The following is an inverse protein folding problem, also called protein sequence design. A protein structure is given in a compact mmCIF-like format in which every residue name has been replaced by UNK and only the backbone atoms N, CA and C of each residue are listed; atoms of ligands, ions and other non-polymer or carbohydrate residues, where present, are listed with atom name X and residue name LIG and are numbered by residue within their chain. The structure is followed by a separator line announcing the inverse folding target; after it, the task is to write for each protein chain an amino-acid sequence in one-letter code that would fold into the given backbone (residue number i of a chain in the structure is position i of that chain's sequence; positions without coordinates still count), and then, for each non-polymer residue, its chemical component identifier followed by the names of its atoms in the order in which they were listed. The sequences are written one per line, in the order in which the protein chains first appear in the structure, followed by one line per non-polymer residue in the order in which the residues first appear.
data_IF_609073104824
#
_entry.id   IF_609073104824
#
_cell.length_a   1.000
_cell.length_b   1.000
_cell.length_c   1.000
_cell.angle_alpha   90.00
_cell.angle_beta   90.00
_cell.angle_gamma   90.00
#
_symmetry.space_group_name_H-M   'P 1'
#
loop_
_entity.id
_entity.type
_entity.pdbx_description
1 polymer ?
#
# COMPACT_ATOMS: atom_id res chain seq x y z
N UNK A 1 -35.89 17.49 -63.15
CA UNK A 1 -35.19 16.07 -62.23
C UNK A 1 -33.95 16.51 -62.82
N UNK A 2 -33.02 16.63 -61.88
CA UNK A 2 -31.85 16.81 -61.75
C UNK A 2 -31.10 15.54 -61.33
N UNK A 3 -30.10 15.27 -61.76
CA UNK A 3 -28.95 14.38 -61.44
C UNK A 3 -27.86 14.54 -60.62
N UNK A 4 -27.65 14.06 -59.25
CA UNK A 4 -27.20 14.48 -58.55
C UNK A 4 -25.33 13.55 -58.32
N UNK A 5 -24.78 14.11 -57.28
CA UNK A 5 -23.07 13.66 -57.69
C UNK A 5 -22.42 14.14 -58.28
N UNK A 6 -21.13 14.96 -58.23
CA UNK A 6 -20.34 14.55 -57.17
C UNK A 6 -19.31 15.62 -57.07
N UNK A 7 -19.35 16.51 -56.11
CA UNK A 7 -18.45 17.44 -55.44
C UNK A 7 -17.77 16.72 -54.35
N UNK A 8 -16.19 16.31 -55.33
CA UNK A 8 -15.03 15.90 -54.37
C UNK A 8 -14.41 17.00 -53.65
N UNK A 9 -14.66 17.00 -52.56
CA UNK A 9 -13.63 18.04 -51.18
C UNK A 9 -12.47 17.39 -51.03
N UNK A 10 -11.88 18.11 -51.60
CA UNK A 10 -10.22 17.86 -51.09
C UNK A 10 -10.17 18.70 -50.02
N UNK A 11 -9.87 17.97 -48.80
CA UNK A 11 -9.45 18.88 -47.43
C UNK A 11 -7.96 18.08 -47.04
N UNK A 12 -7.41 18.93 -47.35
CA UNK A 12 -5.79 18.34 -47.26
C UNK A 12 -5.67 19.36 -45.60
N UNK A 13 -5.64 18.79 -44.12
CA UNK A 13 -5.83 18.91 -43.05
C UNK A 13 -4.83 18.31 -42.15
N UNK A 14 -3.42 19.24 -42.26
CA UNK A 14 -2.25 18.96 -41.49
C UNK A 14 -3.04 18.48 -39.89
N UNK A 15 -3.17 17.54 -39.29
CA UNK A 15 -3.24 16.84 -37.98
C UNK A 15 -1.84 16.10 -37.79
N UNK A 16 -0.77 16.47 -37.20
CA UNK A 16 -0.19 16.00 -35.85
C UNK A 16 -0.86 15.21 -34.90
N UNK A 17 -1.04 13.92 -34.54
CA UNK A 17 -1.57 13.70 -33.38
C UNK A 17 -2.78 12.93 -34.26
N UNK A 18 -2.81 11.63 -34.91
CA UNK A 18 -3.69 10.99 -34.98
C UNK A 18 -3.65 9.62 -33.78
N UNK A 19 -3.69 9.68 -32.77
CA UNK A 19 -4.31 8.16 -32.03
C UNK A 19 -5.38 8.05 -32.70
N UNK A 20 -5.67 7.14 -33.47
CA UNK A 20 -6.80 6.51 -33.79
C UNK A 20 -8.24 6.48 -32.39
N UNK A 21 -9.00 7.78 -32.34
CA UNK A 21 -9.87 7.13 -31.66
C UNK A 21 -11.45 6.38 -32.11
N UNK A 22 -11.13 4.92 -31.73
CA UNK A 22 -12.24 4.14 -32.03
C UNK A 22 -13.15 4.64 -31.06
N UNK A 23 -14.47 4.40 -31.19
CA UNK A 23 -15.97 4.59 -30.96
C UNK A 23 -16.16 3.72 -29.37
N UNK A 24 -15.63 3.88 -28.44
CA UNK A 24 -15.76 2.98 -27.41
C UNK A 24 -17.26 3.05 -26.65
N UNK A 25 -18.15 3.67 -27.53
CA UNK A 25 -19.55 3.61 -26.78
C UNK A 25 -20.01 2.15 -26.60
N UNK A 26 -19.56 1.06 -26.86
CA UNK A 26 -20.46 -0.07 -27.09
C UNK A 26 -19.69 -1.13 -26.49
N UNK A 27 -18.34 -1.25 -25.50
CA UNK A 27 -18.13 -1.87 -24.97
C UNK A 27 -18.30 -2.33 -23.54
N UNK A 28 -19.30 -3.38 -23.44
CA UNK A 28 -19.83 -3.60 -21.66
C UNK A 28 -18.26 -4.97 -21.66
N UNK A 29 -17.66 -4.13 -20.62
CA UNK A 29 -16.18 -5.26 -20.04
C UNK A 29 -17.23 -5.75 -19.11
N UNK A 30 -17.42 -7.28 -19.16
CA UNK A 30 -17.83 -8.23 -17.64
C UNK A 30 -16.01 -8.88 -16.84
N UNK A 31 -15.83 -8.03 -16.18
CA UNK A 31 -14.59 -8.50 -15.07
C UNK A 31 -14.54 -9.66 -14.29
N UNK A 32 -14.74 -10.92 -14.34
CA UNK A 32 -14.57 -11.86 -13.24
C UNK A 32 -13.32 -11.50 -12.68
N UNK A 33 -13.50 -11.20 -11.55
CA UNK A 33 -12.07 -11.40 -10.71
C UNK A 33 -12.04 -12.64 -9.87
N UNK A 34 -11.31 -13.72 -10.94
CA UNK A 34 -10.81 -14.92 -10.03
C UNK A 34 -10.22 -14.43 -8.86
N UNK A 35 -10.52 -15.49 -7.55
CA UNK A 35 -9.47 -15.30 -6.36
C UNK A 35 -7.73 -16.06 -6.63
N UNK A 36 -7.26 -14.73 -7.26
CA UNK A 36 -5.98 -15.15 -7.56
C UNK A 36 -5.44 -15.11 -5.91
N UNK A 37 -4.63 -15.90 -5.82
CA UNK A 37 -3.71 -16.26 -4.53
C UNK A 37 -2.84 -15.65 -4.76
N UNK A 38 -2.66 -14.11 -4.41
CA UNK A 38 -2.04 -12.87 -4.14
C UNK A 38 -1.06 -13.74 -3.43
N UNK A 39 0.32 -14.27 -3.68
CA UNK A 39 1.12 -14.89 -3.17
C UNK A 39 1.42 -14.41 -1.42
N UNK A 40 2.49 -14.00 -1.18
CA UNK A 40 2.98 -13.85 0.18
C UNK A 40 2.33 -12.33 0.44
N UNK A 41 1.61 -12.09 -0.13
CA UNK A 41 0.73 -10.19 0.52
C UNK A 41 1.30 -9.58 -0.47
N UNK A 42 0.22 -8.56 -1.00
CA UNK A 42 0.43 -7.10 -1.56
C UNK A 42 1.68 -6.55 -0.42
N UNK A 43 2.84 -6.13 -1.48
CA UNK A 43 4.45 -4.97 -0.82
C UNK A 43 3.03 -3.58 -0.52
N UNK A 44 3.45 -3.77 0.25
CA UNK A 44 3.31 -2.28 1.23
C UNK A 44 4.50 -1.58 1.79
N UNK A 45 4.63 0.23 1.27
CA UNK A 45 6.25 0.63 1.71
C UNK A 45 5.85 0.96 3.51
N UNK A 46 6.97 0.84 3.93
CA UNK A 46 6.54 1.37 5.16
C UNK A 46 6.78 2.53 5.30
N UNK A 47 5.34 3.33 6.34
CA UNK A 47 4.46 4.63 6.22
C UNK A 47 5.92 5.38 6.85
N UNK A 48 6.35 4.88 8.36
CA UNK A 48 7.28 5.86 9.48
C UNK A 48 8.47 6.08 8.39
N UNK A 49 9.28 5.70 7.03
CA UNK A 49 10.17 6.27 6.10
C UNK A 49 9.90 7.44 5.89
N UNK A 50 8.13 7.77 5.73
CA UNK A 50 7.62 9.43 5.46
C UNK A 50 7.92 10.45 6.12
N UNK A 51 8.14 10.14 7.78
CA UNK A 51 8.35 11.01 8.65
C UNK A 51 9.50 11.34 8.06
N UNK A 52 10.93 10.96 7.88
CA UNK A 52 12.19 11.06 7.65
C UNK A 52 11.84 12.23 6.57
N UNK A 53 12.79 13.38 6.35
CA UNK A 53 13.34 14.54 5.75
C UNK A 53 13.72 13.99 4.67
N UNK A 54 15.12 13.42 5.29
CA UNK A 54 16.22 13.03 4.08
C UNK A 54 15.43 11.61 3.27
N UNK A 55 14.89 10.77 3.46
CA UNK A 55 14.13 9.88 3.38
C UNK A 55 13.35 10.84 1.97
N UNK A 56 12.23 11.65 2.12
CA UNK A 56 11.40 12.39 1.38
C UNK A 56 12.42 13.09 -0.09
N UNK A 57 13.04 13.75 0.48
CA UNK A 57 14.11 14.58 -0.25
C UNK A 57 14.66 13.62 -1.41
N UNK A 58 15.52 12.07 -0.85
CA UNK A 58 16.03 11.60 -1.85
C UNK A 58 14.62 10.96 -2.81
N UNK A 59 13.34 10.90 -2.20
CA UNK A 59 12.83 9.96 -3.29
C UNK A 59 11.82 11.08 -4.31
N UNK A 60 12.17 12.21 -3.66
CA UNK A 60 11.83 13.48 -4.57
C UNK A 60 12.59 13.85 -5.48
N UNK A 61 13.95 13.52 -5.64
CA UNK A 61 14.94 13.75 -6.60
C UNK A 61 14.76 12.69 -7.81
N UNK A 62 14.47 11.00 -7.01
CA UNK A 62 14.35 10.04 -8.14
C UNK A 62 13.18 10.17 -8.82
N UNK A 63 12.43 10.65 -8.23
CA UNK A 63 10.94 11.05 -9.09
C UNK A 63 11.01 12.25 -10.16
N UNK A 64 11.56 12.97 -10.61
CA UNK A 64 11.99 14.06 -11.00
C UNK A 64 13.07 13.64 -11.80
N UNK A 65 13.99 12.62 -11.48
CA UNK A 65 15.06 12.00 -12.49
C UNK A 65 14.47 10.85 -13.49
N UNK A 66 13.85 9.76 -12.71
CA UNK A 66 12.34 9.42 -13.58
C UNK A 66 11.86 9.69 -14.44
N UNK A 67 10.99 10.86 -14.25
CA UNK A 67 10.38 11.57 -14.66
C UNK A 67 10.73 12.36 -16.39
N UNK A 68 11.91 12.20 -15.88
CA UNK A 68 12.75 12.98 -17.07
C UNK A 68 13.08 11.82 -18.28
N UNK A 69 12.80 10.37 -17.92
CA UNK A 69 13.33 9.40 -18.47
C UNK A 69 12.40 8.60 -18.98
N UNK A 70 11.48 9.09 -18.90
CA UNK A 70 10.18 8.37 -19.99
C UNK A 70 9.75 8.73 -20.90
N UNK A 71 9.67 7.91 -21.88
CA UNK A 71 9.68 7.80 -23.08
C UNK A 71 8.22 8.66 -23.40
N UNK A 72 7.61 9.23 -24.02
CA UNK A 72 6.69 9.65 -24.72
C UNK A 72 5.86 8.64 -25.28
N UNK A 73 6.28 8.06 -26.19
CA UNK A 73 5.93 6.68 -27.19
C UNK A 73 5.82 5.55 -26.15
N UNK A 74 5.76 4.98 -25.06
CA UNK A 74 5.78 4.00 -24.70
C UNK A 74 3.96 3.93 -23.86
N UNK A 75 3.17 3.12 -24.11
CA UNK A 75 2.16 3.21 -23.43
C UNK A 75 2.18 3.86 -22.07
N UNK A 76 1.05 4.39 -21.33
CA UNK A 76 1.11 4.78 -20.10
C UNK A 76 1.24 3.88 -18.99
N UNK A 77 1.16 3.03 -18.97
CA UNK A 77 0.86 1.83 -18.59
C UNK A 77 2.16 1.20 -18.31
N UNK A 78 2.66 0.98 -19.17
CA UNK A 78 4.25 0.60 -18.92
C UNK A 78 5.29 1.44 -18.41
N UNK A 79 4.80 3.28 -18.64
CA UNK A 79 5.82 4.32 -18.47
C UNK A 79 5.37 3.97 -16.16
N UNK A 80 4.32 3.65 -15.94
CA UNK A 80 3.69 3.77 -14.86
C UNK A 80 3.92 2.85 -14.12
N UNK A 81 4.34 0.94 -14.60
CA UNK A 81 4.91 0.29 -14.40
C UNK A 81 6.40 0.27 -13.97
N UNK A 82 7.02 0.76 -14.79
CA UNK A 82 8.83 1.43 -14.67
C UNK A 82 9.08 2.16 -13.56
N UNK A 83 8.07 3.29 -13.42
CA UNK A 83 8.50 4.04 -12.19
C UNK A 83 8.03 3.07 -10.91
N UNK A 84 6.69 2.88 -11.16
CA UNK A 84 6.60 2.13 -9.78
C UNK A 84 7.64 0.38 -9.72
N UNK A 85 8.24 0.18 -10.15
CA UNK A 85 9.60 -1.02 -10.36
C UNK A 85 10.41 0.05 -9.46
N UNK A 86 11.02 0.50 -10.16
CA UNK A 86 12.00 1.54 -9.26
C UNK A 86 11.77 2.39 -8.15
N UNK A 87 10.47 2.85 -7.88
CA UNK A 87 10.36 3.23 -6.48
C UNK A 87 9.59 2.34 -5.20
N UNK A 88 9.77 1.01 -6.12
CA UNK A 88 9.74 0.16 -4.73
C UNK A 88 11.30 -0.33 -5.11
N UNK A 89 12.17 -0.53 -5.67
CA UNK A 89 13.42 -1.04 -5.32
C UNK A 89 14.29 -0.23 -4.90
N UNK A 90 14.19 1.31 -4.51
CA UNK A 90 14.51 2.67 -3.69
C UNK A 90 14.21 2.09 -2.56
N UNK A 91 12.80 2.07 -2.01
CA UNK A 91 12.23 1.97 -1.23
C UNK A 91 12.53 1.31 0.14
N UNK A 92 12.69 -0.03 -0.89
CA UNK A 92 13.21 -1.81 -0.28
C UNK A 92 14.84 -1.60 -0.20
N UNK A 93 15.17 -0.80 -0.92
CA UNK A 93 16.82 -0.58 -0.38
C UNK A 93 17.51 0.57 0.92
N UNK A 94 16.39 1.42 0.58
CA UNK A 94 16.79 2.77 1.73
C UNK A 94 16.04 1.88 3.56
N UNK A 95 15.45 0.99 2.92
CA UNK A 95 14.33 0.51 4.56
C UNK A 95 15.79 -0.74 4.83
N UNK A 96 16.24 -0.90 4.07
CA UNK A 96 17.34 -2.20 4.56
C UNK A 96 18.31 -1.58 4.88
N UNK A 97 19.07 -0.49 4.56
CA UNK A 97 20.31 0.41 4.89
C UNK A 97 19.81 1.03 6.11
N UNK A 98 18.74 1.21 6.65
CA UNK A 98 18.24 2.03 8.02
C UNK A 98 18.21 1.19 8.66
N UNK A 99 17.92 -0.23 8.41
CA UNK A 99 17.55 -1.67 9.38
C UNK A 99 19.25 -1.72 10.14
N UNK A 100 19.54 -1.84 8.89
CA UNK A 100 21.22 -2.25 9.20
C UNK A 100 21.62 -0.96 10.14
N UNK A 101 21.50 0.27 9.39
CA UNK A 101 22.14 1.10 10.54
C UNK A 101 21.68 1.01 11.85
N UNK A 102 20.56 0.90 12.20
CA UNK A 102 19.71 0.74 13.18
C UNK A 102 20.33 -0.19 14.14
N UNK A 103 20.15 -1.54 13.23
CA UNK A 103 20.66 -2.84 14.29
C UNK A 103 22.36 -2.20 14.38
N UNK A 104 23.56 -1.75 13.83
CA UNK A 104 24.34 -1.71 14.19
C UNK A 104 24.39 -0.26 15.12
N UNK A 105 23.19 0.88 15.37
CA UNK A 105 23.97 1.51 16.40
C UNK A 105 23.50 1.09 17.85
N UNK A 106 22.62 -0.02 17.52
CA UNK A 106 21.47 -0.80 18.77
C UNK A 106 23.00 -1.79 19.63
N UNK A 107 23.79 -2.27 18.44
CA UNK A 107 24.92 -3.32 19.02
C UNK A 107 25.63 -2.39 19.76
N UNK A 108 25.96 -1.70 19.38
CA UNK A 108 26.82 -0.37 19.63
C UNK A 108 27.06 0.41 21.09
N UNK A 109 25.24 0.66 21.35
CA UNK A 109 25.02 0.83 22.91
C UNK A 109 24.47 -0.06 23.66
N UNK A 110 24.43 -1.07 23.42
CA UNK A 110 24.55 -2.90 24.28
C UNK A 110 26.18 -2.94 25.01
N UNK A 111 26.56 -2.53 23.45
CA UNK A 111 28.16 -3.08 24.28
C UNK A 111 28.36 -1.67 25.42
N UNK A 112 28.56 -0.34 24.56
CA UNK A 112 28.60 0.61 25.81
C UNK A 112 28.06 0.41 27.21
N UNK A 113 26.23 -0.51 27.31
CA UNK A 113 25.91 -0.96 28.36
C UNK A 113 26.56 -1.73 28.92
N UNK A 114 26.95 -2.80 28.52
CA UNK A 114 27.45 -4.21 29.22
C UNK A 114 29.01 -3.42 29.72
N UNK A 115 29.58 -2.70 28.96
CA UNK A 115 30.94 -2.07 29.39
C UNK A 115 31.15 -1.57 31.00
N UNK A 116 29.89 -0.54 30.95
CA UNK A 116 29.77 0.42 32.24
C UNK A 116 28.96 -0.89 33.23
N UNK A 117 28.58 -2.30 33.07
CA UNK A 117 27.83 -3.06 34.39
C UNK A 117 29.26 -3.47 34.60
N UNK A 118 30.14 -3.79 33.57
CA UNK A 118 31.46 -4.76 33.87
C UNK A 118 32.62 -3.95 34.89
N UNK A 119 32.61 -2.70 34.96
CA UNK A 119 33.39 -1.52 35.46
C UNK A 119 32.74 -1.28 36.69
N UNK A 120 32.60 -1.86 37.81
CA UNK A 120 32.35 -1.21 39.04
C UNK A 120 33.45 -0.65 39.83
N UNK A 121 33.13 0.32 40.76
CA UNK A 121 32.18 0.68 41.28
C UNK A 121 31.19 1.92 40.03
N UNK A 122 30.28 1.73 40.50
CA UNK A 122 28.86 2.88 39.02
C UNK A 122 29.04 4.18 39.61
N UNK A 123 30.03 5.18 39.31
CA UNK A 123 30.34 6.29 39.54
C UNK A 123 28.53 7.32 38.87
N UNK A 124 28.19 8.27 39.54
CA UNK A 124 27.05 8.64 39.10
C UNK A 124 26.60 9.65 37.35
N UNK A 125 28.13 9.83 36.93
CA UNK A 125 28.16 9.98 35.53
C UNK A 125 28.04 8.89 34.89
N UNK A 126 28.48 7.72 35.38
CA UNK A 126 28.14 6.82 34.83
C UNK A 126 26.70 6.06 34.64
N UNK A 127 25.74 6.37 35.87
CA UNK A 127 24.36 6.14 35.70
C UNK A 127 23.86 6.99 34.86
N UNK A 128 23.69 8.50 34.68
CA UNK A 128 23.36 9.56 34.07
C UNK A 128 23.55 8.69 32.79
N UNK A 129 24.90 8.88 32.04
CA UNK A 129 25.20 7.80 31.11
C UNK A 129 24.24 6.70 30.51
N UNK A 130 24.14 6.08 31.31
CA UNK A 130 23.42 4.71 31.51
C UNK A 130 21.94 5.05 31.22
N UNK A 131 20.98 5.72 31.99
CA UNK A 131 20.15 6.23 31.41
C UNK A 131 19.94 7.12 30.41
N UNK A 132 20.78 7.70 29.65
CA UNK A 132 20.77 8.37 28.48
C UNK A 132 21.23 7.39 27.18
N UNK A 133 21.41 6.57 27.41
CA UNK A 133 21.95 5.10 26.42
C UNK A 133 20.64 3.97 26.56
N UNK A 134 19.82 3.90 27.66
CA UNK A 134 18.68 3.11 28.12
C UNK A 134 17.78 3.66 27.13
N UNK A 135 17.99 5.10 27.07
CA UNK A 135 16.70 6.05 26.33
C UNK A 135 16.75 5.79 25.05
N UNK A 136 18.19 6.22 24.44
CA UNK A 136 18.10 5.28 23.09
C UNK A 136 18.40 4.10 21.95
N UNK A 137 18.12 3.29 23.31
CA UNK A 137 17.43 1.94 23.27
C UNK A 137 16.61 1.84 22.75
N UNK A 138 15.81 2.17 23.71
CA UNK A 138 13.90 2.47 23.61
C UNK A 138 13.64 2.72 22.07
N UNK A 139 14.15 4.16 22.18
CA UNK A 139 13.43 4.73 21.00
C UNK A 139 13.99 4.40 19.84
N UNK A 140 15.36 3.61 19.91
CA UNK A 140 15.36 2.28 18.47
C UNK A 140 14.54 1.20 18.24
N UNK A 141 14.35 0.80 19.27
CA UNK A 141 13.35 -0.42 19.72
C UNK A 141 12.01 0.14 19.46
N UNK A 142 11.16 0.99 19.41
CA UNK A 142 9.76 1.14 19.23
C UNK A 142 9.84 1.39 17.82
N UNK A 143 10.31 2.25 16.84
CA UNK A 143 9.92 1.84 15.44
C UNK A 143 9.23 0.93 14.84
N UNK A 144 10.54 -0.44 15.22
CA UNK A 144 9.90 -2.10 14.75
C UNK A 144 8.94 -2.22 15.30
N UNK A 145 8.65 -1.82 17.11
CA UNK A 145 7.36 -2.51 17.31
C UNK A 145 6.20 -1.84 16.53
N UNK A 146 6.24 -0.42 15.88
CA UNK A 146 4.90 0.31 15.75
C UNK A 146 4.97 -0.30 14.41
N UNK A 147 5.53 -0.48 13.54
CA UNK A 147 5.43 -1.38 11.90
C UNK A 147 5.01 -2.47 12.29
N UNK A 148 5.73 -3.22 13.29
CA UNK A 148 4.95 -4.67 13.35
C UNK A 148 3.81 -4.78 14.27
N UNK A 149 3.14 -3.77 14.50
CA UNK A 149 1.87 -3.38 14.85
C UNK A 149 1.23 -3.34 13.86
N UNK A 150 1.15 -1.95 13.51
CA UNK A 150 0.43 -1.91 11.89
C UNK A 150 0.68 -2.96 11.03
N UNK A 151 1.51 -3.80 10.99
CA UNK A 151 1.30 -5.04 9.73
C UNK A 151 0.32 -5.71 10.50
N UNK A 152 0.50 -6.13 11.71
CA UNK A 152 -0.34 -7.08 12.78
C UNK A 152 -1.79 -6.44 12.41
N UNK A 153 -2.34 -5.45 12.01
CA UNK A 153 -3.77 -4.86 12.06
C UNK A 153 -3.96 -4.30 13.36
N UNK A 154 -2.99 -4.39 14.60
CA UNK A 154 -2.93 -4.32 15.98
C UNK A 154 -3.11 -2.91 15.89
N UNK A 155 -4.11 -1.65 15.71
CA UNK A 155 -4.51 -1.21 16.67
C UNK A 155 -5.37 -1.63 17.91
N UNK A 156 -4.04 -2.24 18.58
CA UNK A 156 -4.55 -1.87 20.00
C UNK A 156 -5.89 -1.56 21.05
N UNK A 157 -6.70 -2.80 20.49
CA UNK A 157 -8.20 -2.84 21.04
C UNK A 157 -8.02 -3.16 22.81
N UNK A 158 -7.73 -1.92 23.19
CA UNK A 158 -7.81 -1.70 24.49
C UNK A 158 -6.32 -2.87 25.46
N UNK A 159 -6.00 -2.35 26.38
CA UNK A 159 -5.34 -3.37 27.70
C UNK A 159 -4.37 -4.40 27.39
N UNK A 160 -3.20 -4.55 27.45
CA UNK A 160 -1.99 -5.38 28.27
C UNK A 160 -2.25 -7.09 27.62
N UNK A 161 -0.80 -6.98 26.99
CA UNK A 161 -0.41 -8.76 26.88
C UNK A 161 0.62 -8.94 26.28
N UNK A 162 1.74 -9.25 26.18
CA UNK A 162 3.01 -9.50 26.24
C UNK A 162 3.12 -10.75 25.76
N UNK A 163 3.02 -11.04 24.56
CA UNK A 163 3.81 -12.39 23.72
C UNK A 163 3.89 -12.08 22.49
N UNK A 164 4.97 -11.81 21.41
CA UNK A 164 4.85 -11.60 19.80
C UNK A 164 4.85 -13.06 19.50
N UNK A 165 4.71 -14.53 19.83
CA UNK A 165 4.25 -15.67 19.52
C UNK A 165 2.92 -15.73 19.48
N UNK A 166 2.05 -15.34 19.95
CA UNK A 166 0.81 -15.46 20.05
C UNK A 166 0.24 -14.38 18.60
N UNK A 167 0.76 -13.39 18.43
CA UNK A 167 0.58 -12.42 17.55
C UNK A 167 0.91 -12.66 15.82
N UNK A 168 2.03 -14.07 15.83
CA UNK A 168 1.81 -14.89 14.79
C UNK A 168 1.21 -15.63 14.85
N UNK A 169 0.37 -16.32 15.41
CA UNK A 169 -0.63 -17.00 15.55
C UNK A 169 -1.89 -16.46 15.07
N UNK A 170 -2.54 -15.08 15.95
CA UNK A 170 -3.38 -14.38 15.64
C UNK A 170 -3.00 -13.91 13.93
N UNK A 171 -2.11 -13.43 13.83
CA UNK A 171 -2.04 -13.16 12.10
C UNK A 171 -2.17 -14.43 11.20
N UNK A 172 -2.30 -15.48 11.54
CA UNK A 172 -2.27 -16.66 10.72
C UNK A 172 -3.51 -16.81 10.54
N UNK A 173 -4.14 -16.62 11.79
CA UNK A 173 -5.90 -17.10 11.53
C UNK A 173 -6.60 -15.71 10.89
N UNK A 174 -6.07 -14.62 10.86
CA UNK A 174 -6.79 -13.50 10.33
C UNK A 174 -6.90 -13.61 8.53
N UNK A 175 -5.68 -13.88 8.56
CA UNK A 175 -5.44 -14.49 7.44
C UNK A 175 -6.33 -15.39 6.64
N UNK A 176 -6.76 -16.54 7.29
CA UNK A 176 -7.69 -16.98 7.09
C UNK A 176 -9.57 -16.72 7.28
N UNK A 177 -9.47 -16.19 8.17
CA UNK A 177 -10.77 -15.33 8.14
C UNK A 177 -11.15 -14.41 7.07
N UNK A 178 -10.35 -14.01 6.64
CA UNK A 178 -10.25 -13.11 5.43
C UNK A 178 -10.50 -13.40 4.37
N UNK A 179 -9.96 -14.78 4.04
CA UNK A 179 -10.00 -15.60 2.85
C UNK A 179 -11.54 -16.23 2.78
N UNK A 180 -12.21 -16.38 3.93
CA UNK A 180 -13.70 -16.44 4.04
C UNK A 180 -14.77 -15.33 4.29
N UNK A 181 -14.29 -14.35 4.77
CA UNK A 181 -15.47 -13.24 4.67
C UNK A 181 -16.44 -12.64 3.39
N UNK A 182 -16.15 -13.63 2.24
CA UNK A 182 -16.86 -13.27 0.73
C UNK A 182 -17.69 -13.97 0.72
N UNK A 183 -18.12 -14.91 1.21
CA UNK A 183 -19.39 -15.59 1.72
C UNK A 183 -20.82 -15.12 2.10
N UNK A 184 -20.97 -14.25 3.03
CA UNK A 184 -21.60 -13.83 3.91
C UNK A 184 -22.66 -12.22 3.17
N UNK A 185 -22.35 -12.19 1.59
CA UNK A 185 -23.66 -11.35 1.25
C UNK A 185 -24.12 -11.82 0.03
N UNK A 186 -24.45 -13.39 -0.31
CA UNK A 186 -25.25 -13.87 -1.21
C UNK A 186 -26.50 -14.06 -0.08
N UNK A 187 -27.05 -13.10 0.17
CA UNK A 187 -28.77 -13.41 1.03
C UNK A 187 -28.91 -13.42 -0.89
N UNK A 188 -29.46 -14.32 -1.47
CA UNK A 188 -30.06 -14.05 -3.00
C UNK A 188 -31.16 -13.51 -2.17
N UNK A 189 -31.44 -12.42 -3.29
CA UNK A 189 -33.12 -11.48 -3.77
C UNK A 189 -34.18 -12.39 -4.12
N UNK A 190 -33.98 -13.72 -4.45
CA UNK A 190 -34.97 -14.38 -5.54
C UNK A 190 -35.58 -15.35 -3.88
N UNK A 191 -35.23 -15.41 -2.41
CA UNK A 191 -36.19 -15.66 -1.41
C UNK A 191 -37.56 -14.56 -1.25
N UNK A 192 -38.04 -13.36 -1.69
CA UNK A 192 -38.78 -12.48 -1.38
C UNK A 192 -39.99 -12.67 -2.56
N UNK A 193 -41.36 -13.52 -1.66
CA UNK A 193 -42.56 -13.84 -1.99
C UNK A 193 -42.86 -12.53 -2.76
N UNK A 194 -43.79 -12.71 -4.18
CA UNK A 194 -44.09 -11.74 -5.37
C UNK A 194 -45.14 -11.28 -4.63
N UNK A 195 -45.40 -9.64 -5.16
CA UNK A 195 -46.25 -9.19 -4.55
C UNK A 195 -48.04 -9.81 -5.36
N UNK A 196 -49.02 -10.22 -4.66
CA UNK A 196 -50.08 -10.85 -5.53
C UNK A 196 -51.02 -9.78 -6.07
N UNK A 197 -51.55 -10.24 -7.26
CA UNK A 197 -52.16 -8.98 -8.10
C UNK A 197 -53.66 -8.61 -7.23
N UNK A 198 -53.94 -7.16 -7.55
CA UNK A 198 -54.97 -6.14 -7.78
C UNK A 198 -55.99 -6.94 -7.09
N UNK A 199 -56.10 -6.29 -5.56
CA UNK A 199 -57.90 -5.92 -5.39
C UNK A 199 -58.30 -4.62 -5.78
N UNK A 200 -59.00 -4.78 -7.14
CA UNK A 200 -59.94 -3.44 -7.47
C UNK A 200 -60.70 -3.00 -6.74
N UNK A 201 -60.64 -1.58 -6.15
CA UNK A 201 -61.28 -0.46 -5.34
C UNK A 201 -62.95 -0.43 -6.54
N UNK A 202 -63.68 -0.57 -6.04
CA UNK A 202 -65.21 -0.21 -6.65
C UNK A 202 -65.07 1.63 -6.29
N UNK A 203 -65.59 1.88 -7.83
CA UNK A 203 -66.00 3.62 -7.46
C UNK A 203 -67.61 3.06 -7.51
N UNK A 204 -68.08 3.24 -6.84
CA UNK A 204 -69.71 3.75 -6.50
C UNK A 204 -70.35 5.36 -6.90
N UNK A 205 -71.07 5.90 -7.90
CA UNK A 205 -71.88 6.80 -8.18
C UNK A 205 -72.65 6.36 -9.03
#
# INVERSE_FOLDING_TARGET
MAPYHERRASYALNRKNECFWTDHSLLTIQLEFKRIPLGPGLWKANRMLLHQKEFRDQLNRRLDYLAKELDPCTSSQDNLDKIKVQVKRFIRSYGRRQASLRSATLDQLQKDRHYIFVSPPIADDQRQRLESIDKEINRLQQDPVDIAALQAGIRWREQGGKSAGYLKRIIHQQRNLQQHTASLANTKVSDLPSPAPGQSRSSQV
#
